data_IF_827116989889
#
_entry.id   IF_827116989889
#
_cell.length_a   1.000
_cell.length_b   1.000
_cell.length_c   1.000
_cell.angle_alpha   90.00
_cell.angle_beta   90.00
_cell.angle_gamma   90.00
#
_symmetry.space_group_name_H-M   'P 1'
#
loop_
_entity.id
_entity.type
_entity.pdbx_description
1 polymer ?
#
# COMPACT_ATOMS: atom_id res chain seq x y z
N UNK A 1 22.73 -64.14 13.30
CA UNK A 1 23.26 -63.47 12.34
C UNK A 1 22.72 -62.44 12.55
N UNK A 2 22.88 -60.87 12.89
CA UNK A 2 22.50 -59.63 12.94
C UNK A 2 22.41 -59.18 11.73
N UNK A 3 21.49 -58.80 10.85
CA UNK A 3 21.51 -58.00 9.49
C UNK A 3 21.87 -56.68 9.83
N UNK A 4 22.26 -56.12 8.67
CA UNK A 4 22.81 -54.83 8.71
C UNK A 4 21.77 -53.49 8.46
N UNK A 5 21.64 -53.04 8.84
CA UNK A 5 20.79 -52.03 9.02
C UNK A 5 21.18 -51.11 8.00
N UNK A 6 20.28 -51.13 6.67
CA UNK A 6 20.32 -50.38 5.57
C UNK A 6 20.16 -48.68 5.63
N UNK A 7 21.52 -48.13 5.89
CA UNK A 7 21.26 -46.89 5.49
C UNK A 7 20.36 -45.59 4.77
N UNK A 8 19.38 -45.67 5.17
CA UNK A 8 18.64 -44.77 3.64
C UNK A 8 18.81 -43.65 3.93
N UNK A 9 18.84 -43.07 2.71
CA UNK A 9 19.19 -41.82 1.76
C UNK A 9 18.63 -40.59 2.62
N UNK A 10 19.40 -39.79 2.75
CA UNK A 10 18.32 -38.44 3.21
C UNK A 10 17.18 -37.84 2.29
N UNK A 11 16.85 -38.52 0.97
CA UNK A 11 15.83 -37.89 0.14
C UNK A 11 15.19 -39.33 0.70
N UNK A 12 15.50 -40.41 1.57
CA UNK A 12 14.03 -41.28 1.61
C UNK A 12 13.69 -40.67 2.80
N UNK A 13 14.54 -40.32 3.95
CA UNK A 13 14.32 -40.18 5.52
C UNK A 13 13.25 -39.33 5.19
N UNK A 14 13.40 -38.39 4.35
CA UNK A 14 12.05 -36.87 4.11
C UNK A 14 11.00 -37.19 3.82
N UNK A 15 11.04 -38.34 2.87
CA UNK A 15 10.19 -38.49 1.97
C UNK A 15 8.84 -39.70 3.61
N UNK A 16 9.80 -39.92 4.08
CA UNK A 16 9.59 -41.26 4.84
C UNK A 16 8.33 -40.39 6.27
N UNK A 17 9.38 -39.30 6.94
CA UNK A 17 8.72 -38.30 7.54
C UNK A 17 7.61 -37.42 6.89
N UNK A 18 7.26 -37.33 5.30
CA UNK A 18 5.97 -36.46 4.89
C UNK A 18 5.03 -37.27 5.33
N UNK A 19 5.25 -38.71 4.97
CA UNK A 19 4.28 -39.67 5.07
C UNK A 19 4.13 -40.11 6.30
N UNK A 20 4.45 -40.28 7.13
CA UNK A 20 4.33 -40.22 8.88
C UNK A 20 3.33 -38.82 9.30
N UNK A 21 4.08 -37.77 8.63
CA UNK A 21 3.06 -36.70 9.21
C UNK A 21 1.62 -36.61 8.47
N UNK A 22 1.77 -36.97 6.88
CA UNK A 22 0.11 -37.02 6.70
C UNK A 22 -0.78 -38.28 6.99
N UNK A 23 -0.26 -39.21 7.49
CA UNK A 23 -1.13 -40.17 8.23
C UNK A 23 -1.41 -39.84 9.59
N UNK A 24 -1.10 -39.20 10.54
CA UNK A 24 -1.17 -38.56 12.04
C UNK A 24 -1.86 -37.53 11.87
N UNK A 25 -2.34 -36.78 10.46
CA UNK A 25 -3.12 -35.68 10.63
C UNK A 25 -4.65 -36.16 10.02
N UNK A 26 -4.83 -37.30 9.42
CA UNK A 26 -6.32 -37.84 9.16
C UNK A 26 -6.93 -38.74 9.80
N UNK A 27 -5.81 -39.37 10.99
CA UNK A 27 -6.37 -39.86 12.38
C UNK A 27 -6.80 -39.01 13.64
N UNK A 28 -6.74 -37.84 13.17
CA UNK A 28 -7.25 -36.68 13.95
C UNK A 28 -8.39 -36.32 13.91
N UNK A 29 -8.54 -36.44 12.78
CA UNK A 29 -10.24 -35.54 12.18
C UNK A 29 -11.79 -36.31 11.96
N UNK A 30 -11.21 -37.30 12.76
CA UNK A 30 -12.77 -38.67 12.64
C UNK A 30 -13.20 -39.19 13.70
N UNK A 31 -12.85 -38.31 14.95
CA UNK A 31 -14.32 -38.52 16.18
C UNK A 31 -14.14 -37.17 16.73
N UNK A 32 -15.82 -37.06 16.89
CA UNK A 32 -16.60 -36.64 17.78
C UNK A 32 -16.99 -34.89 17.96
N UNK A 33 -17.73 -34.78 16.92
CA UNK A 33 -18.93 -33.40 17.11
C UNK A 33 -20.06 -33.36 18.50
N UNK A 34 -19.74 -32.54 19.04
CA UNK A 34 -20.77 -32.18 20.05
C UNK A 34 -21.15 -31.53 21.84
N UNK A 35 -21.66 -30.79 22.02
CA UNK A 35 -21.66 -30.32 23.25
C UNK A 35 -20.91 -29.84 24.56
N UNK A 36 -21.24 -28.51 24.36
CA UNK A 36 -21.74 -27.59 25.64
C UNK A 36 -20.82 -27.95 26.89
N UNK A 37 -20.79 -26.49 27.39
CA UNK A 37 -20.91 -26.41 29.18
C UNK A 37 -19.20 -26.45 30.15
N UNK A 38 -18.79 -25.17 30.57
CA UNK A 38 -18.75 -24.67 32.11
C UNK A 38 -17.86 -25.68 32.68
N UNK A 39 -16.96 -23.95 33.48
CA UNK A 39 -16.63 -24.23 35.13
C UNK A 39 -15.18 -24.75 35.56
N UNK A 40 -14.20 -23.92 35.65
CA UNK A 40 -13.19 -23.99 36.87
C UNK A 40 -12.28 -24.63 37.60
N UNK A 41 -10.95 -24.65 37.50
CA UNK A 41 -10.52 -24.28 39.02
C UNK A 41 -9.24 -25.53 39.24
N UNK A 42 -8.47 -25.53 39.63
CA UNK A 42 -7.40 -25.07 40.65
C UNK A 42 -5.82 -25.03 40.02
N UNK A 43 -4.86 -24.01 40.25
CA UNK A 43 -3.91 -23.60 40.37
C UNK A 43 -2.57 -25.34 40.63
N UNK A 44 -1.77 -25.29 40.14
CA UNK A 44 -0.63 -25.81 41.05
C UNK A 44 0.32 -25.04 40.14
N UNK A 45 1.34 -24.13 40.91
CA UNK A 45 2.42 -23.38 40.65
C UNK A 45 3.63 -24.12 40.86
N UNK A 46 4.69 -24.40 39.85
CA UNK A 46 6.14 -24.63 40.07
C UNK A 46 7.13 -23.34 39.75
N UNK A 47 7.48 -22.99 40.38
CA UNK A 47 8.68 -22.15 40.12
C UNK A 47 9.54 -22.54 39.87
N UNK A 48 10.22 -22.60 38.26
CA UNK A 48 11.94 -22.47 37.71
C UNK A 48 11.94 -21.03 36.81
N UNK A 49 12.55 -20.17 37.22
CA UNK A 49 13.59 -18.86 36.88
C UNK A 49 14.77 -19.36 37.18
N UNK A 50 16.01 -18.84 36.76
CA UNK A 50 16.56 -18.11 35.52
C UNK A 50 17.16 -19.46 34.57
N UNK A 51 17.67 -18.87 33.44
CA UNK A 51 18.53 -17.71 33.05
C UNK A 51 18.34 -17.80 31.29
N UNK A 52 19.00 -16.54 30.64
CA UNK A 52 18.98 -15.90 29.83
C UNK A 52 19.64 -16.62 28.81
N UNK A 53 18.98 -16.65 28.09
CA UNK A 53 19.63 -16.79 26.35
C UNK A 53 19.37 -15.73 25.38
N UNK A 54 20.09 -15.51 24.57
CA UNK A 54 20.10 -14.82 23.47
C UNK A 54 19.71 -14.55 22.76
N UNK A 55 19.04 -13.13 22.03
CA UNK A 55 17.89 -12.67 20.83
C UNK A 55 19.07 -13.59 19.75
N UNK A 56 18.46 -14.30 19.25
CA UNK A 56 18.82 -14.75 17.79
C UNK A 56 18.26 -13.87 16.33
N UNK A 57 19.47 -12.57 16.30
CA UNK A 57 19.46 -12.43 14.88
C UNK A 57 18.66 -13.29 13.82
N UNK A 58 17.73 -13.57 13.61
CA UNK A 58 17.33 -14.44 11.87
C UNK A 58 17.84 -13.42 11.33
N UNK A 59 19.40 -14.68 11.03
CA UNK A 59 20.08 -14.35 9.33
C UNK A 59 19.63 -14.23 8.48
N UNK A 60 19.22 -13.18 7.59
CA UNK A 60 18.53 -13.62 6.77
C UNK A 60 19.24 -14.47 5.75
N UNK A 61 18.58 -15.80 5.02
CA UNK A 61 19.21 -16.34 4.20
C UNK A 61 19.49 -15.02 2.90
N UNK A 62 20.72 -15.15 2.53
CA UNK A 62 20.97 -14.34 1.11
C UNK A 62 20.36 -16.24 -0.16
N UNK A 63 19.42 -15.84 -0.39
CA UNK A 63 19.27 -16.37 -1.42
C UNK A 63 19.88 -16.29 -2.51
N UNK A 64 20.33 -16.98 -3.36
CA UNK A 64 21.51 -17.22 -4.36
C UNK A 64 20.99 -16.75 -5.38
N UNK A 65 20.04 -15.45 -5.56
CA UNK A 65 19.58 -15.09 -6.65
C UNK A 65 20.85 -14.35 -7.38
N UNK A 66 21.06 -15.03 -8.45
CA UNK A 66 21.98 -14.54 -9.66
C UNK A 66 22.38 -13.27 -9.48
N UNK A 67 23.62 -13.01 -9.47
CA UNK A 67 24.51 -11.66 -9.99
C UNK A 67 24.30 -11.38 -11.74
N UNK A 68 22.81 -11.97 -12.16
CA UNK A 68 22.43 -11.69 -13.45
C UNK A 68 21.26 -11.14 -13.44
N UNK A 69 20.56 -10.13 -12.76
CA UNK A 69 19.65 -9.34 -12.96
C UNK A 69 20.14 -8.10 -12.94
N UNK A 70 21.21 -7.86 -13.32
CA UNK A 70 21.56 -6.10 -13.52
C UNK A 70 20.74 -5.98 -15.15
N UNK A 71 19.19 -5.52 -14.45
CA UNK A 71 18.84 -4.60 -15.73
C UNK A 71 19.12 -3.12 -16.19
N UNK A 72 19.92 -3.53 -17.63
CA UNK A 72 20.40 -2.29 -17.99
C UNK A 72 20.28 -1.15 -17.26
N UNK A 73 21.25 -0.37 -16.90
CA UNK A 73 21.72 1.06 -16.25
C UNK A 73 21.30 1.31 -14.98
N UNK A 74 22.43 2.06 -13.97
CA UNK A 74 22.22 2.43 -12.55
C UNK A 74 22.21 1.56 -11.46
N UNK A 75 23.37 2.30 -10.88
CA UNK A 75 23.69 1.73 -9.66
C UNK A 75 22.46 2.26 -8.48
N UNK A 76 21.45 2.96 -9.06
CA UNK A 76 20.33 3.91 -8.08
C UNK A 76 19.37 2.81 -7.69
N UNK A 77 18.85 3.19 -6.39
CA UNK A 77 17.69 2.22 -6.22
C UNK A 77 16.41 2.88 -6.96
N UNK A 78 15.74 1.67 -8.01
CA UNK A 78 14.13 2.13 -8.92
C UNK A 78 13.60 2.03 -7.60
N UNK A 79 12.49 2.93 -8.05
CA UNK A 79 11.10 3.40 -7.31
C UNK A 79 10.01 2.59 -8.51
N UNK A 80 8.89 1.96 -8.26
CA UNK A 80 7.73 1.11 -8.53
C UNK A 80 7.02 2.07 -8.22
N UNK A 81 6.05 2.33 -8.93
CA UNK A 81 4.21 2.34 -8.86
C UNK A 81 3.69 1.63 -9.02
N UNK A 82 2.59 0.98 -8.66
CA UNK A 82 1.35 0.11 -9.15
C UNK A 82 0.24 0.83 -9.41
N UNK A 83 0.01 0.95 -10.92
CA UNK A 83 -1.12 1.40 -11.22
C UNK A 83 -2.17 -0.11 -11.64
N UNK A 84 -3.25 -0.17 -11.31
CA UNK A 84 -4.66 -1.33 -11.16
C UNK A 84 -5.87 -0.80 -11.74
N UNK A 85 -6.32 -1.40 -12.20
CA UNK A 85 -7.83 -1.35 -12.37
C UNK A 85 -7.83 -0.57 -13.83
N UNK A 86 -6.71 -1.10 -14.90
CA UNK A 86 -6.83 -0.51 -16.39
C UNK A 86 -6.99 -0.99 -16.92
N UNK A 87 -8.15 -0.46 -18.05
CA UNK A 87 -8.55 -0.96 -19.54
C UNK A 87 -7.82 -2.18 -20.18
N UNK A 88 -7.89 -3.28 -20.75
CA UNK A 88 -7.29 -4.44 -21.31
C UNK A 88 -6.60 -4.07 -22.68
N UNK A 89 -7.22 -3.01 -23.16
CA UNK A 89 -6.75 -2.57 -24.60
C UNK A 89 -5.90 -1.19 -24.77
N UNK A 90 -5.24 -1.22 -23.27
CA UNK A 90 -4.72 0.45 -23.09
C UNK A 90 -3.22 0.22 -23.93
N UNK A 91 -2.74 1.70 -24.28
CA UNK A 91 -1.35 1.43 -24.97
C UNK A 91 -0.88 2.17 -23.92
N UNK A 92 0.74 2.17 -23.92
CA UNK A 92 1.40 2.68 -23.63
C UNK A 92 1.73 4.39 -23.53
N UNK A 93 1.25 4.65 -24.81
CA UNK A 93 1.03 6.21 -25.13
C UNK A 93 -0.09 6.92 -24.42
N UNK A 94 -1.21 6.35 -24.35
CA UNK A 94 -1.90 6.97 -23.44
C UNK A 94 -1.39 6.73 -21.94
N UNK A 95 -1.08 5.92 -21.31
CA UNK A 95 -0.32 6.10 -19.86
C UNK A 95 0.16 6.89 -19.68
N UNK A 96 1.26 7.29 -20.71
CA UNK A 96 2.13 8.29 -20.72
C UNK A 96 1.39 9.43 -21.09
N UNK A 97 0.75 9.74 -21.65
CA UNK A 97 -0.32 11.01 -21.71
C UNK A 97 -0.78 11.08 -20.21
N UNK A 98 -1.54 10.58 -19.78
CA UNK A 98 -2.32 10.44 -18.55
C UNK A 98 -1.14 10.71 -17.10
N UNK A 99 0.34 10.34 -17.42
CA UNK A 99 1.13 10.62 -16.09
C UNK A 99 2.13 11.57 -16.78
N UNK A 100 1.61 12.50 -17.75
CA UNK A 100 2.98 13.34 -18.27
C UNK A 100 3.50 14.10 -17.47
N UNK A 101 2.61 14.61 -16.32
CA UNK A 101 3.39 15.72 -14.92
C UNK A 101 4.07 14.44 -14.49
N UNK A 102 4.33 13.39 -14.52
CA UNK A 102 5.13 12.21 -13.31
C UNK A 102 6.22 12.22 -14.30
N UNK A 103 6.47 11.80 -15.44
CA UNK A 103 7.33 11.68 -16.14
C UNK A 103 7.80 10.30 -16.06
N UNK A 104 7.26 8.99 -16.30
CA UNK A 104 7.82 8.43 -15.98
C UNK A 104 8.90 7.20 -16.88
N UNK A 105 10.10 6.66 -15.95
CA UNK A 105 10.96 6.80 -17.48
C UNK A 105 10.83 4.60 -18.29
N UNK A 106 10.24 3.86 -17.18
CA UNK A 106 9.78 2.89 -17.81
C UNK A 106 8.43 2.62 -17.51
N UNK A 107 7.56 2.09 -18.46
CA UNK A 107 6.20 1.57 -17.85
C UNK A 107 5.96 0.40 -18.28
N UNK A 108 5.75 -1.04 -17.78
CA UNK A 108 5.75 -2.20 -17.77
C UNK A 108 4.00 -2.80 -17.33
N UNK A 109 3.27 -2.90 -18.71
CA UNK A 109 2.13 -2.78 -18.92
C UNK A 109 2.03 -5.10 -18.83
N UNK A 110 1.09 -5.51 -18.03
CA UNK A 110 0.72 -6.28 -17.62
C UNK A 110 -0.90 -6.77 -18.30
N UNK A 111 -1.51 -6.25 -19.74
CA UNK A 111 -2.40 -6.58 -20.06
C UNK A 111 -3.55 -7.59 -19.41
N UNK A 112 -2.78 -8.87 -19.29
CA UNK A 112 -3.51 -9.98 -18.71
C UNK A 112 -4.57 -10.04 -17.55
N UNK A 113 -4.10 -8.52 -17.00
CA UNK A 113 -4.31 -8.43 -15.28
C UNK A 113 -5.12 -6.88 -15.30
N UNK A 114 -4.53 -6.54 -16.23
CA UNK A 114 -4.85 -5.12 -16.20
C UNK A 114 -4.49 -4.01 -15.29
N UNK A 115 -2.96 -4.17 -14.89
CA UNK A 115 -2.40 -3.91 -14.31
C UNK A 115 -1.09 -3.21 -14.97
N UNK A 116 -0.64 -2.10 -14.62
CA UNK A 116 0.60 -1.88 -15.03
C UNK A 116 2.01 -1.12 -13.95
N UNK A 117 3.20 -1.26 -14.44
CA UNK A 117 4.29 -0.94 -13.24
C UNK A 117 4.85 0.27 -14.40
N UNK A 118 4.95 1.54 -13.32
CA UNK A 118 5.13 2.38 -13.26
C UNK A 118 7.01 2.71 -12.83
N UNK A 119 7.99 2.54 -13.35
CA UNK A 119 9.35 2.77 -12.97
C UNK A 119 10.07 3.95 -12.81
N UNK A 120 10.44 4.67 -11.81
CA UNK A 120 11.24 5.76 -11.62
C UNK A 120 12.60 5.57 -11.03
N UNK A 121 13.38 5.91 -11.89
CA UNK A 121 15.42 5.89 -11.92
C UNK A 121 15.25 7.09 -10.49
N UNK A 122 16.02 6.32 -9.37
CA UNK A 122 16.70 7.60 -8.20
C UNK A 122 17.71 8.00 -8.57
N UNK A 123 18.34 7.73 -9.75
CA UNK A 123 19.54 9.00 -10.41
C UNK A 123 19.37 10.15 -10.76
N UNK A 124 17.34 10.07 -11.26
CA UNK A 124 17.53 11.34 -11.93
C UNK A 124 16.56 12.73 -10.29
N UNK A 125 17.44 13.94 -10.35
CA UNK A 125 16.35 14.86 -9.28
C UNK A 125 15.18 14.38 -9.53
N UNK A 126 14.31 15.14 -8.02
CA UNK A 126 13.70 15.22 -7.36
C UNK A 126 11.94 13.99 -8.01
N UNK A 127 12.87 12.41 -7.56
CA UNK A 127 11.84 11.62 -7.97
C UNK A 127 10.46 11.38 -6.89
N UNK A 128 11.12 12.27 -5.28
CA UNK A 128 10.02 11.95 -4.65
C UNK A 128 8.93 12.94 -5.22
N UNK A 129 9.22 14.45 -5.53
CA UNK A 129 7.90 14.85 -6.30
C UNK A 129 7.45 14.55 -7.46
N UNK A 130 8.25 14.16 -8.35
CA UNK A 130 7.07 12.70 -9.45
C UNK A 130 6.32 12.02 -9.18
N UNK A 131 6.81 11.14 -7.93
CA UNK A 131 6.18 9.94 -7.20
C UNK A 131 4.50 10.39 -6.67
N UNK A 132 4.94 11.67 -6.14
CA UNK A 132 3.86 12.20 -5.24
C UNK A 132 2.67 12.50 -6.14
N UNK A 133 3.12 13.66 -7.30
CA UNK A 133 2.28 13.98 -8.33
C UNK A 133 1.57 12.45 -9.05
N UNK A 134 1.98 11.75 -9.31
CA UNK A 134 1.64 10.14 -9.83
C UNK A 134 0.64 9.98 -9.07
N UNK A 135 1.00 9.60 -7.38
CA UNK A 135 -0.14 9.43 -6.00
C UNK A 135 -1.41 10.32 -6.50
N UNK A 136 -1.13 11.52 -6.36
CA UNK A 136 -2.26 12.52 -6.64
C UNK A 136 -3.03 11.93 -7.57
N UNK A 137 -3.19 11.72 -8.85
CA UNK A 137 -3.94 10.86 -9.93
C UNK A 137 -4.42 9.63 -9.14
N UNK A 138 -4.84 8.99 -8.55
CA UNK A 138 -5.25 8.23 -7.64
C UNK A 138 -7.07 8.47 -7.88
N UNK A 139 -7.89 7.60 -8.45
CA UNK A 139 -8.62 7.58 -8.68
C UNK A 139 -9.48 8.55 -10.11
N UNK A 140 -8.42 8.54 -10.72
CA UNK A 140 -8.77 9.65 -11.99
C UNK A 140 -9.14 8.81 -12.68
N UNK A 141 -10.05 9.53 -13.85
CA UNK A 141 -11.06 8.45 -15.23
C UNK A 141 -9.99 8.58 -16.29
N UNK A 142 -9.45 7.00 -16.72
CA UNK A 142 -9.04 7.02 -17.75
C UNK A 142 -10.36 5.94 -18.15
N UNK A 143 -10.71 6.52 -19.98
CA UNK A 143 -11.46 5.71 -20.71
C UNK A 143 -12.65 5.21 -19.58
N UNK A 144 -13.57 5.98 -18.35
CA UNK A 144 -14.47 5.98 -17.66
C UNK A 144 -14.60 4.75 -17.25
N UNK A 145 -12.80 4.28 -16.68
CA UNK A 145 -12.92 3.57 -15.67
C UNK A 145 -11.68 4.29 -14.62
N UNK A 146 -12.46 4.16 -13.52
CA UNK A 146 -11.65 4.97 -12.21
C UNK A 146 -10.10 4.08 -11.93
N UNK A 147 -8.54 4.34 -12.18
CA UNK A 147 -7.78 3.64 -11.79
C UNK A 147 -7.05 3.79 -10.38
N UNK A 148 -6.32 2.69 -9.94
CA UNK A 148 -6.09 3.01 -8.54
C UNK A 148 -4.18 3.26 -8.97
N UNK A 149 -3.62 3.83 -8.35
CA UNK A 149 -2.26 3.96 -8.01
C UNK A 149 -2.00 4.29 -7.15
N UNK A 150 -0.65 3.30 -6.51
CA UNK A 150 -0.60 2.74 -5.48
C UNK A 150 1.10 3.05 -5.47
N UNK A 151 1.42 2.73 -3.78
CA UNK A 151 3.13 2.26 -3.65
C UNK A 151 3.31 1.03 -3.40
N UNK A 152 4.21 0.32 -4.46
CA UNK A 152 4.43 -0.61 -4.28
C UNK A 152 5.48 -1.22 -3.08
N UNK A 153 5.31 -2.24 -2.71
CA UNK A 153 6.73 -2.31 -1.42
C UNK A 153 7.65 -3.58 -2.36
N UNK A 154 9.10 -3.72 -2.26
CA UNK A 154 10.12 -4.96 -2.39
C UNK A 154 9.74 -6.04 -1.86
N UNK A 155 10.06 -7.25 -2.15
CA UNK A 155 9.67 -8.41 -1.71
C UNK A 155 8.67 -9.37 -2.57
N UNK A 156 8.90 -10.20 -3.52
CA UNK A 156 8.11 -10.67 -4.25
C UNK A 156 7.40 -11.95 -3.80
N UNK A 157 5.80 -11.85 -4.21
CA UNK A 157 4.85 -12.77 -4.25
C UNK A 157 3.60 -12.05 -3.21
N UNK A 158 2.68 -13.23 -2.84
CA UNK A 158 1.72 -12.71 -1.78
C UNK A 158 1.78 -13.41 -0.57
N UNK A 159 3.35 -13.23 0.19
CA UNK A 159 3.72 -12.94 1.58
C UNK A 159 3.02 -12.18 2.39
N UNK A 160 3.01 -12.59 3.66
CA UNK A 160 1.87 -12.02 4.56
C UNK A 160 2.57 -10.64 4.91
N UNK A 161 3.88 -10.58 5.09
CA UNK A 161 5.04 -9.16 5.43
C UNK A 161 4.51 -8.66 4.09
N UNK A 162 4.49 -8.63 3.10
CA UNK A 162 4.30 -8.24 2.11
C UNK A 162 2.76 -7.22 1.74
N UNK A 163 1.94 -7.95 2.04
CA UNK A 163 0.82 -7.81 2.29
C UNK A 163 0.38 -6.50 3.24
N UNK A 164 1.25 -6.98 4.45
CA UNK A 164 0.96 -6.22 6.43
C UNK A 164 2.00 -4.80 5.66
N UNK A 165 3.03 -4.38 5.18
CA UNK A 165 3.75 -3.47 4.56
C UNK A 165 3.19 -2.94 3.19
N UNK A 166 2.22 -3.18 2.57
CA UNK A 166 0.97 -2.45 1.38
C UNK A 166 -0.18 -1.60 2.43
N UNK A 167 -0.50 -2.61 3.41
CA UNK A 167 -1.70 -2.02 4.21
C UNK A 167 -1.07 -0.64 5.06
N UNK A 168 -0.23 -0.71 5.83
CA UNK A 168 0.40 0.22 6.51
C UNK A 168 1.14 1.13 5.57
N UNK A 169 1.67 1.34 4.23
CA UNK A 169 1.84 2.65 3.77
C UNK A 169 0.52 3.08 2.96
N UNK A 170 -0.60 1.93 2.97
CA UNK A 170 -1.72 2.36 2.13
C UNK A 170 -2.40 3.37 3.05
N UNK A 171 -2.71 3.10 4.39
CA UNK A 171 -3.15 3.49 5.45
C UNK A 171 -2.72 5.05 5.98
N UNK A 172 -1.55 4.77 6.11
CA UNK A 172 -0.37 6.03 6.30
C UNK A 172 -0.96 7.25 4.73
N UNK A 173 -1.00 6.77 3.73
CA UNK A 173 -0.92 7.75 2.28
C UNK A 173 -2.77 7.93 2.22
N UNK A 174 -3.48 7.19 2.64
CA UNK A 174 -5.14 7.62 2.91
C UNK A 174 -5.27 8.25 3.95
N UNK A 175 -4.79 8.83 5.07
CA UNK A 175 -4.63 9.75 6.33
C UNK A 175 -4.22 11.16 5.54
N UNK A 176 -2.79 10.58 4.93
CA UNK A 176 -1.98 12.15 4.96
C UNK A 176 -3.26 12.57 3.54
N UNK A 177 -3.95 11.77 2.62
CA UNK A 177 -4.84 12.01 1.75
C UNK A 177 -6.05 13.17 2.20
N UNK A 178 -6.29 12.25 3.25
CA UNK A 178 -7.63 12.75 3.77
C UNK A 178 -7.04 14.20 4.73
N UNK A 179 -6.16 14.62 5.30
CA UNK A 179 -6.10 15.80 6.10
C UNK A 179 -5.79 17.02 5.06
N UNK A 180 -5.03 16.69 4.16
CA UNK A 180 -4.55 17.54 2.99
C UNK A 180 -6.21 18.14 2.50
N UNK A 181 -6.50 17.32 1.68
CA UNK A 181 -8.23 17.35 1.57
C UNK A 181 -8.76 18.07 2.13
N UNK A 182 -8.86 18.05 3.62
CA UNK A 182 -9.72 18.57 4.96
C UNK A 182 -9.10 19.97 5.16
N UNK A 183 -7.29 19.98 5.01
CA UNK A 183 -7.06 21.43 5.24
C UNK A 183 -6.91 22.33 3.70
N UNK A 184 -7.16 21.69 2.58
CA UNK A 184 -7.41 22.16 1.14
C UNK A 184 -9.13 22.81 1.59
N UNK A 185 -9.39 21.95 1.72
CA UNK A 185 -11.32 22.81 1.75
C UNK A 185 -11.43 24.00 3.51
N UNK A 186 -10.96 23.71 4.36
CA UNK A 186 -10.40 24.56 5.35
C UNK A 186 -10.50 26.10 4.60
N UNK A 187 -8.87 26.04 3.77
CA UNK A 187 -8.36 27.43 3.38
C UNK A 187 -9.13 27.57 2.54
N UNK A 188 -9.99 26.75 1.63
CA UNK A 188 -10.91 27.45 0.91
C UNK A 188 -12.27 27.80 1.46
N UNK A 189 -12.64 27.60 2.56
CA UNK A 189 -13.61 27.94 3.47
C UNK A 189 -13.62 29.49 3.73
N UNK A 190 -12.26 29.66 4.50
CA UNK A 190 -11.40 30.54 5.19
C UNK A 190 -11.72 31.80 3.90
N UNK A 191 -11.17 31.77 2.78
CA UNK A 191 -10.68 32.41 1.24
C UNK A 191 -12.56 33.05 0.98
N UNK A 192 -13.25 31.94 0.72
CA UNK A 192 -14.69 32.12 0.26
C UNK A 192 -15.10 33.51 1.54
N UNK A 193 -15.41 32.95 3.06
CA UNK A 193 -15.09 33.54 4.15
C UNK A 193 -14.72 35.37 4.26
N UNK A 194 -13.89 35.39 3.65
CA UNK A 194 -12.84 36.59 4.13
C UNK A 194 -12.84 37.50 2.56
N UNK A 195 -13.56 36.44 1.91
CA UNK A 195 -14.11 37.40 0.13
C UNK A 195 -15.28 37.52 0.87
N UNK A 196 -16.39 37.04 1.11
CA UNK A 196 -17.25 37.56 1.17
C UNK A 196 -17.51 38.92 2.99
N UNK A 197 -16.45 38.70 3.29
CA UNK A 197 -16.37 39.70 4.34
C UNK A 197 -16.08 41.22 3.81
N UNK A 198 -15.02 41.03 2.83
CA UNK A 198 -14.49 42.21 1.98
C UNK A 198 -15.64 42.59 1.00
N UNK A 199 -16.57 42.13 0.68
CA UNK A 199 -17.88 42.37 -0.52
C UNK A 199 -18.76 42.94 0.12
N UNK A 200 -18.88 42.38 1.54
CA UNK A 200 -19.61 43.21 2.00
C UNK A 200 -19.43 44.84 2.97
N UNK A 201 -17.79 44.10 3.80
CA UNK A 201 -17.25 45.62 3.90
C UNK A 201 -17.41 46.79 2.66
N UNK A 202 -17.10 46.65 1.56
CA UNK A 202 -17.31 47.25 0.38
C UNK A 202 -18.65 47.75 0.04
N UNK A 203 -19.85 46.43 -0.10
CA UNK A 203 -21.43 47.45 -0.04
C UNK A 203 -21.88 48.41 0.84
N UNK A 204 -20.94 48.08 2.14
CA UNK A 204 -21.40 49.19 3.37
C UNK A 204 -20.91 50.18 3.49
N UNK A 205 -19.53 50.40 2.95
CA UNK A 205 -19.09 52.37 2.54
C UNK A 205 -19.75 52.85 1.34
N UNK A 206 -20.13 52.09 0.38
CA UNK A 206 -21.03 52.58 -1.07
C UNK A 206 -22.27 53.10 -0.17
N UNK A 207 -22.70 52.45 0.42
CA UNK A 207 -24.35 52.96 0.73
C UNK A 207 -23.97 53.83 1.78
N UNK A 208 -22.45 54.67 2.50
CA UNK A 208 -22.76 55.48 3.44
C UNK A 208 -22.21 56.95 2.94
N UNK A 209 -21.56 56.77 1.65
CA UNK A 209 -21.10 57.90 1.23
C UNK A 209 -22.06 58.57 -0.06
N UNK A 210 -23.46 57.67 -0.18
CA UNK A 210 -24.76 58.61 -0.73
C UNK A 210 -25.46 59.73 -0.45
N UNK A 211 -25.05 61.03 -0.48
CA UNK A 211 -25.90 61.80 0.12
C UNK A 211 -27.18 61.43 0.43
N UNK A 212 -28.07 61.86 1.51
CA UNK A 212 -29.52 61.52 1.83
C UNK A 212 -30.69 61.89 1.05
N UNK A 213 -30.42 62.62 0.05
CA UNK A 213 -31.09 63.01 -1.31
C UNK A 213 -31.46 62.05 -2.63
N UNK A 214 -30.58 61.23 -2.41
CA UNK A 214 -30.42 60.26 -3.15
C UNK A 214 -31.36 59.24 -3.39
N UNK A 215 -31.17 58.36 -1.80
CA UNK A 215 -31.52 57.23 -1.33
C UNK A 215 -33.01 57.22 -1.57
N UNK A 216 -34.15 58.54 -1.68
CA UNK A 216 -35.37 58.61 -1.55
C UNK A 216 -35.77 58.15 -2.73
N UNK A 217 -35.15 58.13 -3.49
CA UNK A 217 -35.54 58.24 -5.52
C UNK A 217 -35.06 56.58 -5.27
N UNK A 218 -34.24 55.25 -4.53
CA UNK A 218 -34.27 54.23 -5.05
C UNK A 218 -34.87 53.08 -4.70
N UNK A 219 -35.77 53.26 -3.60
CA UNK A 219 -36.71 52.68 -2.53
C UNK A 219 -38.42 53.09 -2.93
N UNK A 220 -38.64 53.51 -4.38
CA UNK A 220 -40.09 53.15 -5.17
C UNK A 220 -40.28 52.36 -5.99
#
# INVERSE_FOLDING_TARGET
MSEPAEKLTKKQRKALEFRNKSKSKDTKTNETEDSDKKRKRDEEVTKVEPEQSEEGQKKKRKTRRGKKGKGQCGSSPRFLLFVGNLPYDISETELMAHFAASKPNKIRIRTEKGIAFLEFDGAEGEIQHRIEVALRMHRSILRQRKINVELTVGGGGNSKDRLEKIRNKNDDLETRRRERISNERKAEKEKTKSQAEANSKLSKEEIGNVHPSRLGLIDR
#
